data_IF_720953250511
#
_entry.id   IF_720953250511
#
_cell.length_a   1.000
_cell.length_b   1.000
_cell.length_c   1.000
_cell.angle_alpha   90.00
_cell.angle_beta   90.00
_cell.angle_gamma   90.00
#
_symmetry.space_group_name_H-M   'P 1'
#
loop_
_entity.id
_entity.type
_entity.pdbx_description
1 polymer ?
#
# COMPACT_ATOMS: atom_id res chain seq x y z
N UNK A 1 11.63 -29.08 11.89
CA UNK A 1 11.67 -29.21 10.44
C UNK A 1 11.12 -28.07 9.50
N UNK A 2 12.23 -27.72 9.26
CA UNK A 2 12.43 -26.78 8.10
C UNK A 2 11.40 -27.71 6.99
N UNK A 3 10.28 -26.86 6.64
CA UNK A 3 9.71 -27.05 5.38
C UNK A 3 11.05 -27.15 4.37
N UNK A 4 10.63 -27.49 3.07
CA UNK A 4 11.92 -26.89 2.36
C UNK A 4 11.64 -26.31 1.21
N UNK A 5 12.25 -24.78 1.21
CA UNK A 5 11.91 -24.50 0.10
C UNK A 5 11.56 -24.42 -1.35
N UNK A 6 12.26 -25.47 -1.38
CA UNK A 6 11.88 -25.71 -3.08
C UNK A 6 10.49 -26.51 -3.13
N UNK A 7 9.72 -26.86 -2.45
CA UNK A 7 8.42 -27.06 -2.80
C UNK A 7 7.01 -25.93 -3.11
N UNK A 8 8.05 -24.48 -2.61
CA UNK A 8 6.84 -23.51 -2.64
C UNK A 8 6.64 -23.03 -4.14
N UNK A 9 7.84 -22.92 -5.18
CA UNK A 9 7.33 -22.46 -6.08
C UNK A 9 6.40 -23.55 -6.98
N UNK A 10 6.39 -25.01 -6.80
CA UNK A 10 5.45 -26.01 -7.49
C UNK A 10 4.03 -25.68 -6.51
N UNK A 11 4.24 -25.59 -5.13
CA UNK A 11 2.38 -25.52 -4.78
C UNK A 11 2.04 -24.30 -5.46
N UNK A 12 2.89 -22.86 -5.63
CA UNK A 12 2.24 -21.89 -6.08
C UNK A 12 2.27 -21.98 -7.47
N UNK A 13 2.89 -22.55 -7.94
CA UNK A 13 2.29 -22.53 -9.84
C UNK A 13 0.97 -23.81 -9.81
N UNK A 14 0.74 -24.40 -9.31
CA UNK A 14 -0.54 -25.39 -8.96
C UNK A 14 -1.52 -24.61 -8.67
N UNK A 15 -1.46 -24.04 -7.37
CA UNK A 15 -2.59 -22.90 -7.02
C UNK A 15 -2.96 -22.06 -7.85
N UNK A 16 -1.83 -21.08 -8.50
CA UNK A 16 -2.13 -20.32 -10.34
C UNK A 16 -2.57 -20.99 -11.35
N UNK A 17 -2.46 -22.11 -11.65
CA UNK A 17 -3.15 -23.03 -12.42
C UNK A 17 -4.57 -23.78 -12.46
N UNK A 18 -4.44 -23.72 -11.30
CA UNK A 18 -6.11 -24.55 -11.23
C UNK A 18 -7.06 -23.39 -10.79
N UNK A 19 -7.22 -21.92 -10.72
CA UNK A 19 -8.02 -21.27 -11.27
C UNK A 19 -9.01 -21.25 -9.73
N UNK A 20 -9.03 -21.39 -8.78
CA UNK A 20 -9.56 -21.47 -7.54
C UNK A 20 -9.48 -20.72 -6.73
N UNK A 21 -8.73 -19.36 -6.82
CA UNK A 21 -8.61 -18.27 -6.14
C UNK A 21 -9.51 -17.15 -6.49
N UNK A 22 -10.21 -16.84 -5.46
CA UNK A 22 -11.78 -16.11 -5.27
C UNK A 22 -10.89 -14.15 -5.74
N UNK A 23 -9.84 -14.48 -5.32
CA UNK A 23 -9.28 -12.69 -5.54
C UNK A 23 -8.44 -12.77 -6.86
N UNK A 24 -8.02 -13.81 -7.90
CA UNK A 24 -7.87 -14.08 -8.62
C UNK A 24 -8.81 -14.14 -10.31
N UNK A 25 -9.93 -14.76 -9.50
CA UNK A 25 -11.31 -14.29 -10.37
C UNK A 25 -12.07 -12.91 -10.62
N UNK A 26 -11.95 -12.29 -9.07
CA UNK A 26 -12.70 -11.10 -8.93
C UNK A 26 -11.51 -10.02 -10.06
N UNK A 27 -10.32 -10.26 -9.98
CA UNK A 27 -9.58 -8.94 -11.03
C UNK A 27 -9.61 -9.62 -12.78
N UNK A 28 -9.88 -10.96 -12.57
CA UNK A 28 -10.31 -11.45 -14.02
C UNK A 28 -11.21 -10.50 -15.22
N UNK A 29 -10.75 -9.95 -16.03
CA UNK A 29 -11.62 -9.34 -17.15
C UNK A 29 -12.03 -7.97 -16.06
N UNK A 30 -11.24 -7.57 -14.70
CA UNK A 30 -11.52 -6.26 -15.13
C UNK A 30 -10.42 -4.85 -15.05
N UNK A 31 -10.73 -3.83 -15.55
CA UNK A 31 -9.72 -2.72 -15.77
C UNK A 31 -9.40 -1.94 -14.70
N UNK A 32 -7.95 -2.27 -14.01
CA UNK A 32 -7.72 -1.51 -13.09
C UNK A 32 -7.06 -0.57 -13.81
N UNK A 33 -7.36 0.59 -12.24
CA UNK A 33 -6.47 2.18 -12.99
C UNK A 33 -5.25 2.00 -11.88
N UNK A 34 -3.96 2.24 -11.90
CA UNK A 34 -3.18 1.94 -10.80
C UNK A 34 -2.16 3.66 -10.99
N UNK A 35 -2.70 4.41 -9.85
CA UNK A 35 -2.03 5.84 -9.55
C UNK A 35 -0.30 5.10 -9.07
N UNK A 36 0.75 5.72 -9.77
CA UNK A 36 2.21 5.81 -9.27
C UNK A 36 2.74 3.94 -9.55
N UNK A 37 2.21 3.88 -10.59
CA UNK A 37 2.24 2.46 -11.95
C UNK A 37 3.89 2.71 -12.16
N UNK A 38 4.30 3.50 -12.45
CA UNK A 38 6.19 3.44 -12.35
C UNK A 38 7.09 3.55 -10.85
N UNK A 39 6.64 4.16 -10.19
CA UNK A 39 7.29 3.72 -8.56
C UNK A 39 7.26 2.70 -8.28
N UNK A 40 7.94 2.05 -7.22
CA UNK A 40 8.66 0.75 -6.49
C UNK A 40 7.06 -0.24 -6.33
N UNK A 41 6.37 0.66 -5.83
CA UNK A 41 5.31 -0.54 -5.62
C UNK A 41 4.58 -0.95 -6.18
N UNK A 42 3.95 0.64 -7.38
CA UNK A 42 3.18 0.34 -8.59
C UNK A 42 3.97 -0.70 -9.70
N UNK A 43 4.81 -0.62 -9.95
CA UNK A 43 5.37 -1.97 -10.49
C UNK A 43 5.49 -3.00 -10.35
N UNK A 44 5.52 -3.65 -9.10
CA UNK A 44 5.14 -4.82 -8.26
C UNK A 44 3.55 -4.84 -8.40
N UNK A 45 3.20 -4.18 -8.13
CA UNK A 45 1.27 -4.52 -8.01
C UNK A 45 1.07 -5.27 -9.41
N UNK A 46 1.38 -4.09 -10.76
CA UNK A 46 1.57 -4.33 -11.87
C UNK A 46 2.08 -5.85 -12.16
N UNK A 47 2.98 -5.80 -11.98
CA UNK A 47 3.53 -7.28 -11.98
C UNK A 47 3.39 -8.58 -11.33
N UNK A 48 2.93 -8.40 -10.10
CA UNK A 48 1.77 -9.18 -8.99
C UNK A 48 0.20 -9.62 -9.92
N UNK A 49 -0.39 -8.43 -10.30
CA UNK A 49 -1.91 -8.70 -10.86
C UNK A 49 -2.07 -9.71 -12.09
N UNK A 50 -0.50 -8.87 -13.12
CA UNK A 50 -0.92 -9.23 -14.46
C UNK A 50 -0.08 -10.10 -15.18
N UNK A 51 1.11 -11.02 -14.07
CA UNK A 51 2.02 -11.71 -14.16
C UNK A 51 1.10 -13.19 -14.39
N UNK A 52 0.58 -13.18 -13.54
CA UNK A 52 -0.41 -14.61 -13.35
C UNK A 52 -1.18 -14.96 -14.12
N UNK A 53 -1.93 -13.68 -14.84
CA UNK A 53 -2.68 -13.76 -16.32
C UNK A 53 -1.84 -13.99 -17.55
N UNK A 54 -0.97 -15.09 -17.60
CA UNK A 54 -0.95 -15.69 -19.07
C UNK A 54 0.23 -14.86 -20.13
N UNK A 55 0.64 -15.59 -20.88
CA UNK A 55 1.69 -14.47 -21.94
C UNK A 55 1.14 -13.84 -22.58
N UNK A 56 2.10 -11.78 -22.98
CA UNK A 56 1.28 -11.15 -23.58
C UNK A 56 0.32 -9.90 -22.29
N UNK A 57 0.79 -10.23 -21.43
CA UNK A 57 0.17 -9.37 -20.45
C UNK A 57 0.76 -7.88 -20.99
N UNK A 58 1.79 -7.64 -21.24
CA UNK A 58 1.86 -5.93 -21.98
C UNK A 58 1.31 -5.67 -22.34
N UNK A 59 0.20 -5.95 -23.48
CA UNK A 59 -0.47 -5.90 -24.53
C UNK A 59 -1.80 -5.29 -23.95
N UNK A 60 -2.08 -5.35 -22.75
CA UNK A 60 -2.86 -5.30 -21.56
C UNK A 60 -2.63 -4.15 -20.73
N UNK A 61 -1.44 -3.37 -21.02
CA UNK A 61 -0.85 -2.15 -20.12
C UNK A 61 -0.99 -0.68 -20.70
N UNK A 62 -1.91 -0.38 -20.06
CA UNK A 62 -2.32 1.02 -20.62
C UNK A 62 -1.61 2.73 -20.42
N UNK A 63 -0.54 3.06 -20.61
CA UNK A 63 0.14 4.18 -19.72
C UNK A 63 -1.16 5.35 -19.99
N UNK A 64 -1.55 6.09 -18.64
CA UNK A 64 -2.07 7.62 -18.80
C UNK A 64 -0.95 8.12 -18.09
N UNK A 65 -0.80 9.56 -18.87
CA UNK A 65 0.54 10.37 -18.46
C UNK A 65 -0.64 11.35 -17.50
N UNK A 66 0.15 12.01 -16.30
CA UNK A 66 -0.48 12.82 -15.37
C UNK A 66 0.34 12.94 -14.24
N UNK A 67 -0.29 14.27 -13.73
CA UNK A 67 0.52 14.62 -11.89
C UNK A 67 -0.66 14.70 -11.38
N UNK A 68 -0.65 13.93 -10.17
CA UNK A 68 -0.99 13.53 -9.33
C UNK A 68 -1.17 14.73 -8.44
N UNK A 69 0.05 15.61 -8.16
CA UNK A 69 -0.47 16.87 -8.12
C UNK A 69 -1.68 17.43 -8.45
N UNK A 70 -1.53 17.31 -9.44
CA UNK A 70 -2.31 18.46 -10.81
C UNK A 70 -3.90 17.80 -10.69
N UNK A 71 -4.98 18.89 -10.62
CA UNK A 71 -6.22 18.96 -10.58
C UNK A 71 -6.34 17.73 -11.48
N UNK A 72 -7.53 17.23 -11.49
CA UNK A 72 -8.25 15.67 -12.26
C UNK A 72 -6.99 14.67 -12.63
N UNK A 73 -6.11 14.22 -11.53
CA UNK A 73 -4.91 14.07 -11.28
C UNK A 73 -3.63 13.92 -12.87
N UNK A 74 -3.67 15.37 -13.22
CA UNK A 74 -3.41 16.18 -14.48
C UNK A 74 -3.42 15.16 -15.45
N UNK A 75 -4.33 14.16 -15.53
CA UNK A 75 -4.97 13.72 -16.75
C UNK A 75 -5.83 14.32 -17.61
N UNK A 76 -5.73 13.97 -19.25
CA UNK A 76 -6.07 14.58 -20.48
C UNK A 76 -7.61 14.51 -19.94
N UNK A 77 -8.39 14.86 -20.72
CA UNK A 77 -10.00 14.98 -20.93
C UNK A 77 -10.08 13.60 -21.86
N UNK A 78 -9.82 12.88 -22.78
CA UNK A 78 -10.05 11.72 -23.57
C UNK A 78 -9.66 11.12 -22.23
N UNK A 79 -8.23 10.51 -21.89
CA UNK A 79 -8.13 9.35 -20.83
C UNK A 79 -9.29 9.73 -19.56
N UNK A 80 -9.44 10.50 -18.76
CA UNK A 80 -10.80 10.82 -17.39
C UNK A 80 -11.70 10.65 -18.52
N UNK A 81 -12.42 10.12 -19.63
CA UNK A 81 -13.55 9.61 -20.18
C UNK A 81 -13.52 8.25 -20.07
N UNK A 82 -12.21 7.93 -20.75
CA UNK A 82 -11.95 6.56 -20.55
C UNK A 82 -12.05 5.75 -19.42
N UNK A 83 -11.13 6.56 -19.13
CA UNK A 83 -11.02 5.63 -16.69
C UNK A 83 -12.45 5.75 -16.56
N UNK A 84 -13.21 7.05 -16.47
CA UNK A 84 -15.04 6.99 -15.85
C UNK A 84 -15.36 5.93 -16.67
N UNK A 85 -15.43 5.37 -17.64
CA UNK A 85 -16.19 4.67 -18.07
C UNK A 85 -15.60 3.25 -18.25
N UNK A 86 -14.69 2.60 -18.11
CA UNK A 86 -13.56 1.38 -17.71
C UNK A 86 -13.60 0.91 -16.89
N UNK A 87 -13.10 1.89 -15.87
CA UNK A 87 -12.57 1.16 -14.55
C UNK A 87 -13.30 0.69 -13.68
N UNK A 88 -13.09 -0.66 -13.51
CA UNK A 88 -13.85 -1.10 -12.12
C UNK A 88 -13.06 -1.36 -10.82
N UNK A 89 -11.65 -0.93 -10.80
CA UNK A 89 -10.85 -1.00 -9.40
C UNK A 89 -9.98 0.66 -9.60
N UNK A 90 -9.53 0.92 -8.48
CA UNK A 90 -8.28 2.33 -8.43
C UNK A 90 -7.56 1.50 -7.48
N UNK A 91 -6.28 1.46 -7.58
CA UNK A 91 -5.44 1.71 -6.51
C UNK A 91 -4.24 2.76 -6.90
N UNK A 92 -4.75 3.66 -5.28
CA UNK A 92 -4.12 4.90 -5.34
C UNK A 92 -2.57 4.75 -4.62
N UNK A 93 -1.67 4.45 -5.39
CA UNK A 93 -0.17 4.53 -4.56
C UNK A 93 0.85 5.18 -4.46
N UNK A 94 0.53 6.55 -5.85
CA UNK A 94 1.32 7.48 -5.92
C UNK A 94 1.50 8.10 -4.47
N UNK A 95 2.25 8.61 -4.00
CA UNK A 95 2.67 9.24 -2.96
C UNK A 95 4.15 9.86 -3.04
N UNK A 96 4.31 11.75 -1.81
CA UNK A 96 5.30 11.60 -1.79
C UNK A 96 5.82 11.01 -0.33
N UNK A 97 7.03 10.31 -0.50
CA UNK A 97 7.47 9.97 1.07
C UNK A 97 8.72 10.44 1.66
N UNK A 98 9.16 11.51 1.13
CA UNK A 98 10.63 12.23 1.11
C UNK A 98 10.28 12.53 2.12
N UNK A 99 10.64 12.94 3.38
CA UNK A 99 10.79 13.56 4.36
C UNK A 99 11.19 14.59 4.70
N UNK A 100 11.80 15.34 3.31
CA UNK A 100 12.40 16.93 2.85
C UNK A 100 11.73 17.55 2.27
N UNK A 101 11.07 17.24 1.68
CA UNK A 101 9.87 17.43 0.55
C UNK A 101 9.25 18.86 1.29
N UNK A 102 8.90 20.03 0.71
CA UNK A 102 8.17 20.76 1.05
C UNK A 102 6.94 20.93 0.88
N UNK A 103 6.23 21.16 2.72
CA UNK A 103 4.91 20.61 2.95
C UNK A 103 3.60 21.11 2.04
N UNK A 104 3.79 22.40 1.30
CA UNK A 104 2.73 22.31 0.44
C UNK A 104 3.33 21.38 -1.03
N UNK A 105 4.00 20.54 -1.33
CA UNK A 105 3.98 20.01 -2.24
C UNK A 105 3.52 18.36 -1.65
N UNK A 106 4.11 18.43 -0.45
CA UNK A 106 3.65 17.65 0.27
C UNK A 106 2.00 17.19 0.00
N UNK A 107 1.68 18.10 0.77
CA UNK A 107 -0.04 18.68 0.82
C UNK A 107 -0.90 18.23 -0.51
N UNK A 108 -0.51 18.68 -1.53
CA UNK A 108 -0.52 18.32 -3.16
C UNK A 108 -0.76 17.12 -3.78
N UNK A 109 0.58 16.43 -3.32
CA UNK A 109 0.78 15.02 -3.94
C UNK A 109 -0.46 13.91 -2.95
N UNK A 110 0.22 14.02 -1.30
CA UNK A 110 -0.89 13.02 -0.65
C UNK A 110 -2.12 13.39 -0.13
N UNK A 111 -2.70 14.82 -0.21
CA UNK A 111 -3.85 15.03 0.25
C UNK A 111 -4.70 15.38 -0.52
N UNK A 112 -4.40 16.40 -2.01
CA UNK A 112 -5.25 16.62 -3.13
C UNK A 112 -4.84 15.86 -3.83
N UNK A 113 -3.70 14.93 -4.67
CA UNK A 113 -3.98 13.75 -4.82
C UNK A 113 -5.07 13.02 -4.86
N UNK A 114 -5.46 12.47 -3.44
CA UNK A 114 -5.91 11.53 -2.73
C UNK A 114 -7.40 11.96 -3.17
N UNK A 115 -8.14 13.30 -2.75
CA UNK A 115 -9.00 13.83 -3.45
C UNK A 115 -9.64 13.54 -4.62
N UNK A 116 -8.55 14.05 -5.62
CA UNK A 116 -8.22 13.72 -7.25
C UNK A 116 -9.09 12.30 -7.40
N UNK A 117 -8.15 11.38 -6.82
CA UNK A 117 -8.35 9.94 -7.00
C UNK A 117 -9.76 9.49 -6.61
N UNK A 118 -10.69 9.98 -5.53
CA UNK A 118 -11.86 9.80 -5.21
C UNK A 118 -12.62 10.49 -6.04
N UNK A 119 -12.40 11.85 -6.69
CA UNK A 119 -13.68 12.04 -7.66
C UNK A 119 -13.68 11.37 -8.97
N UNK A 120 -11.98 11.11 -9.91
CA UNK A 120 -12.25 9.78 -10.50
C UNK A 120 -13.30 8.21 -10.00
N UNK A 121 -13.00 7.81 -8.77
CA UNK A 121 -13.59 7.27 -8.72
C UNK A 121 -15.12 7.22 -8.61
N UNK A 122 -15.59 8.46 -8.15
CA UNK A 122 -17.52 9.20 -8.49
C UNK A 122 -17.52 8.69 -9.68
N UNK A 123 -16.68 9.52 -10.89
CA UNK A 123 -16.68 9.15 -12.02
C UNK A 123 -17.06 8.02 -12.72
N UNK A 124 -16.29 7.38 -12.03
CA UNK A 124 -16.19 5.56 -12.61
C UNK A 124 -17.65 4.55 -12.54
N UNK A 125 -18.27 4.58 -13.96
CA UNK A 125 -19.48 3.83 -13.69
C UNK A 125 -19.61 2.63 -13.68
N UNK A 126 -18.28 1.74 -13.58
CA UNK A 126 -18.37 0.31 -13.43
C UNK A 126 -17.50 -0.18 -12.17
N UNK A 127 -17.22 1.30 -11.48
CA UNK A 127 -16.45 1.09 -9.72
C UNK A 127 -17.14 -0.11 -9.14
N UNK A 128 -16.58 -1.06 -8.50
CA UNK A 128 -16.79 -2.39 -7.97
C UNK A 128 -16.90 -1.79 -6.20
N UNK A 129 -17.69 -1.91 -6.00
CA UNK A 129 -17.62 -2.06 -4.43
C UNK A 129 -18.98 -1.67 -3.62
N UNK A 130 -19.23 -2.29 -2.38
CA UNK A 130 -19.68 -1.54 -1.02
C UNK A 130 -19.19 -1.19 0.07
N UNK A 131 -19.47 -0.44 1.05
CA UNK A 131 -19.51 -0.54 2.39
C UNK A 131 -17.22 0.22 2.63
N UNK A 132 -17.17 0.92 3.56
CA UNK A 132 -16.35 1.51 3.65
C UNK A 132 -15.49 1.13 4.83
N UNK A 133 -13.96 0.56 4.37
CA UNK A 133 -13.19 0.22 5.37
C UNK A 133 -12.20 1.06 5.95
N UNK A 134 -12.49 2.17 6.69
CA UNK A 134 -11.10 3.19 7.19
C UNK A 134 -10.54 2.86 8.80
N UNK A 135 -9.64 2.82 8.99
CA UNK A 135 -8.83 3.26 10.07
C UNK A 135 -7.78 4.47 10.04
N UNK A 136 -8.33 5.62 10.40
CA UNK A 136 -7.25 6.98 9.95
C UNK A 136 -6.29 7.16 11.39
N UNK A 137 -5.23 8.11 11.98
CA UNK A 137 -5.12 8.24 12.62
C UNK A 137 -5.49 9.69 12.60
N UNK A 138 -6.38 10.24 13.42
CA UNK A 138 -7.11 11.31 13.29
C UNK A 138 -6.32 13.00 13.31
N UNK A 139 -5.69 13.23 11.86
CA UNK A 139 -5.04 14.45 11.61
C UNK A 139 -5.72 15.64 12.82
N UNK A 140 -4.66 15.90 12.99
CA UNK A 140 -4.98 17.76 14.07
C UNK A 140 -5.74 18.97 13.13
N UNK A 141 -5.40 18.73 11.61
CA UNK A 141 -6.33 19.62 10.29
C UNK A 141 -7.07 18.85 9.43
N UNK A 142 -7.97 19.29 9.40
CA UNK A 142 -9.16 18.89 8.13
C UNK A 142 -8.23 18.85 6.67
N UNK A 143 -8.70 17.70 5.96
CA UNK A 143 -7.36 17.36 4.70
C UNK A 143 -8.02 19.07 4.22
N UNK A 144 -9.15 19.34 3.73
CA UNK A 144 -9.32 20.72 3.22
C UNK A 144 -8.22 21.82 3.79
N UNK A 145 -7.63 21.81 4.90
CA UNK A 145 -7.34 22.77 5.87
C UNK A 145 -5.82 23.14 5.15
N UNK A 146 -5.44 21.36 4.86
CA UNK A 146 -4.14 21.67 4.57
C UNK A 146 -3.29 21.90 3.13
N UNK A 147 -4.92 21.34 1.78
CA UNK A 147 -4.90 21.59 0.55
C UNK A 147 -4.58 22.98 0.42
N UNK A 148 -5.71 24.05 1.20
CA UNK A 148 -5.58 25.54 1.21
C UNK A 148 -4.66 26.42 1.79
N UNK A 149 -4.32 25.83 3.40
CA UNK A 149 -2.85 26.06 3.37
C UNK A 149 -2.25 25.89 2.55
N UNK A 150 -1.93 25.29 1.15
CA UNK A 150 -0.92 24.67 0.65
C UNK A 150 -1.09 25.44 -1.05
N UNK A 151 -2.16 26.17 -0.55
CA UNK A 151 -2.60 26.58 -2.11
C UNK A 151 -2.93 28.09 -2.21
N UNK A 152 -3.17 28.71 -0.68
CA UNK A 152 -3.39 30.33 -0.68
C UNK A 152 -4.51 31.04 -1.16
N UNK A 153 -5.74 30.80 -1.07
CA UNK A 153 -6.88 31.81 -0.84
C UNK A 153 -7.54 31.55 -1.05
N UNK A 154 -9.09 31.30 -0.54
CA UNK A 154 -10.92 31.30 -0.45
C UNK A 154 -10.67 30.14 -0.96
N UNK A 155 -11.44 28.96 -0.32
CA UNK A 155 -13.40 28.66 -0.63
C UNK A 155 -13.39 27.01 0.11
N UNK A 156 -14.22 26.83 0.42
CA UNK A 156 -14.83 26.03 1.39
C UNK A 156 -14.90 24.86 1.65
N UNK A 157 -14.98 23.63 2.70
CA UNK A 157 -15.55 22.49 2.35
C UNK A 157 -16.21 21.31 1.42
N UNK A 158 -15.32 20.77 1.26
CA UNK A 158 -16.09 18.91 1.08
C UNK A 158 -15.30 17.86 1.08
N UNK A 159 -14.23 17.80 1.42
CA UNK A 159 -13.42 16.06 1.39
C UNK A 159 -14.03 15.28 2.68
N UNK A 160 -14.68 15.71 3.65
CA UNK A 160 -15.42 14.89 4.90
C UNK A 160 -17.01 13.75 4.22
N UNK A 161 -17.27 14.66 3.41
CA UNK A 161 -18.73 13.99 2.30
C UNK A 161 -18.46 12.94 1.39
N UNK A 162 -16.60 12.95 0.96
CA UNK A 162 -16.60 12.62 -0.31
C UNK A 162 -15.96 10.89 0.10
N UNK A 163 -15.90 10.65 1.21
CA UNK A 163 -15.43 9.33 1.44
C UNK A 163 -16.82 8.33 1.72
N UNK A 164 -17.96 9.20 2.26
CA UNK A 164 -19.23 8.41 2.98
C UNK A 164 -20.13 7.57 1.47
N UNK A 165 -19.70 7.82 0.38
CA UNK A 165 -20.79 6.72 -0.45
C UNK A 165 -19.89 6.09 -1.87
N UNK A 166 -18.64 6.10 -1.32
CA UNK A 166 -17.43 4.90 -2.48
C UNK A 166 -17.17 3.76 -1.67
N UNK A 167 -16.90 2.85 -2.48
CA UNK A 167 -16.02 1.80 -1.86
C UNK A 167 -14.75 1.87 -1.82
N UNK A 168 -13.60 2.18 -0.72
CA UNK A 168 -12.97 2.51 0.20
C UNK A 168 -11.89 1.97 0.84
N UNK A 169 -10.99 1.42 0.60
CA UNK A 169 -10.05 0.45 1.14
C UNK A 169 -8.60 1.51 1.23
N UNK A 170 -8.73 2.03 2.82
CA UNK A 170 -7.09 2.67 2.45
C UNK A 170 -6.25 1.62 3.49
N UNK A 171 -5.14 1.15 2.65
CA UNK A 171 -3.83 0.60 3.34
C UNK A 171 -2.65 1.43 3.59
N UNK A 172 -2.93 1.15 4.79
CA UNK A 172 -1.28 1.91 5.46
C UNK A 172 -0.09 0.93 5.93
N UNK A 173 0.42 0.63 5.07
CA UNK A 173 1.65 -0.48 5.30
C UNK A 173 2.57 0.50 6.33
N UNK A 174 3.26 0.11 7.19
CA UNK A 174 4.49 0.27 7.89
C UNK A 174 5.91 -0.23 7.00
N UNK A 175 6.77 -0.12 7.33
CA UNK A 175 8.21 -1.14 6.73
C UNK A 175 7.98 -2.22 6.76
N UNK A 176 7.31 -3.03 5.89
CA UNK A 176 7.23 -4.11 5.65
C UNK A 176 7.97 -4.51 4.22
N UNK A 177 7.87 -6.13 4.33
CA UNK A 177 8.29 -6.15 2.72
C UNK A 177 7.36 -5.91 1.37
N UNK A 178 7.43 -5.56 0.84
CA UNK A 178 6.99 -4.82 -0.52
C UNK A 178 5.90 -6.24 -1.15
N UNK A 179 6.33 -7.28 -1.22
CA UNK A 179 5.31 -8.58 -1.63
C UNK A 179 4.02 -8.91 -0.63
N UNK A 180 4.03 -8.71 0.80
CA UNK A 180 3.32 -8.59 1.70
C UNK A 180 2.35 -7.14 1.47
N UNK A 181 2.99 -5.92 1.42
CA UNK A 181 1.89 -4.69 0.96
C UNK A 181 1.15 -5.03 -0.11
N UNK A 182 1.36 -5.40 -1.70
CA UNK A 182 0.80 -6.12 -2.69
C UNK A 182 -0.18 -6.99 -1.99
N UNK A 183 0.18 -8.05 -1.41
CA UNK A 183 -1.02 -9.01 -1.19
C UNK A 183 -1.78 -8.00 -0.12
N UNK A 184 -1.69 -7.91 0.50
CA UNK A 184 -2.83 -7.13 1.53
C UNK A 184 -3.48 -5.72 0.71
N UNK A 185 -2.62 -4.64 -0.44
CA UNK A 185 -3.59 -4.34 -1.25
C UNK A 185 -4.79 -5.30 -1.77
N UNK A 186 -4.07 -5.55 -2.89
CA UNK A 186 -4.56 -7.00 -3.99
C UNK A 186 -5.91 -7.71 -2.84
N UNK A 187 -5.26 -8.03 -1.76
CA UNK A 187 -6.55 -8.59 -1.07
C UNK A 187 -7.75 -7.72 -0.56
N UNK A 188 -7.28 -6.39 -0.17
CA UNK A 188 -7.93 -5.36 0.53
C UNK A 188 -8.88 -5.08 -0.69
N UNK A 189 -8.57 -4.36 -1.54
CA UNK A 189 -9.21 -4.18 -2.65
C UNK A 189 -10.16 -5.23 -3.49
N UNK A 190 -10.23 -6.19 -3.43
CA UNK A 190 -10.94 -7.57 -3.64
C UNK A 190 -12.13 -7.45 -2.23
N UNK A 191 -11.48 -7.20 -1.26
CA UNK A 191 -12.80 -7.46 -0.10
C UNK A 191 -13.56 -6.22 0.11
N UNK A 192 -13.83 -5.26 -1.07
CA UNK A 192 -13.89 -3.83 -0.76
C UNK A 192 -14.94 -4.05 -2.31
N UNK A 193 -14.36 -4.59 -3.12
CA UNK A 193 -15.16 -4.90 -4.37
C UNK A 193 -15.98 -5.65 -4.49
N UNK A 194 -16.04 -6.77 -4.13
CA UNK A 194 -16.64 -8.10 -3.77
C UNK A 194 -17.92 -8.05 -3.78
N UNK A 195 -19.06 -8.82 -3.83
CA UNK A 195 -20.55 -8.90 -3.42
C UNK A 195 -20.37 -9.28 -1.96
N UNK A 196 -21.60 -9.07 -1.51
CA UNK A 196 -21.73 -10.15 0.02
C UNK A 196 -21.93 -11.54 -0.68
N UNK A 197 -22.03 -11.95 -1.84
CA UNK A 197 -21.96 -13.61 -1.63
C UNK A 197 -20.54 -13.83 -2.54
N UNK A 198 -19.59 -12.88 -2.27
CA UNK A 198 -18.22 -13.46 -2.53
C UNK A 198 -17.45 -12.73 -1.94
N UNK A 199 -17.87 -12.11 -0.43
CA UNK A 199 -16.96 -11.97 0.70
C UNK A 199 -16.93 -13.63 1.53
N UNK A 200 -16.32 -13.58 1.73
CA UNK A 200 -15.60 -14.67 2.50
C UNK A 200 -16.30 -14.67 4.09
N UNK A 201 -17.28 -15.57 4.54
CA UNK A 201 -18.04 -15.95 5.92
C UNK A 201 -17.39 -15.59 7.20
N UNK A 202 -15.87 -16.00 7.07
CA UNK A 202 -15.04 -15.73 7.59
C UNK A 202 -13.97 -14.84 7.32
N UNK A 203 -13.15 -14.20 8.18
CA UNK A 203 -12.51 -12.96 8.17
C UNK A 203 -10.72 -13.29 7.36
N UNK A 204 -10.80 -14.80 6.73
CA UNK A 204 -9.52 -15.50 6.41
C UNK A 204 -9.63 -15.90 4.80
N UNK A 205 -8.60 -15.62 4.22
CA UNK A 205 -7.86 -15.88 3.01
C UNK A 205 -8.17 -17.50 2.76
N UNK A 206 -8.64 -18.05 1.55
CA UNK A 206 -8.93 -19.41 1.27
C UNK A 206 -7.57 -20.08 1.36
N UNK A 207 -7.28 -21.24 1.29
CA UNK A 207 -6.13 -21.94 0.87
C UNK A 207 -5.30 -21.44 0.04
N UNK A 208 -6.39 -21.87 -1.75
CA UNK A 208 -5.25 -20.94 -2.58
C UNK A 208 -5.35 -19.77 -2.76
N UNK A 209 -5.99 -18.74 -2.01
CA UNK A 209 -5.76 -17.27 -2.09
C UNK A 209 -4.25 -16.68 -0.62
N UNK A 210 -4.28 -17.73 -0.27
CA UNK A 210 -2.98 -17.41 1.25
C UNK A 210 -2.05 -18.41 0.54
N UNK A 211 -2.03 -18.92 -0.34
CA UNK A 211 -0.67 -19.69 -1.27
C UNK A 211 -0.43 -18.47 -1.95
N UNK A 212 -1.28 -17.68 -2.76
CA UNK A 212 -0.83 -16.45 -3.67
C UNK A 212 -0.72 -15.05 -3.03
N UNK A 213 -1.82 -14.67 -1.93
CA UNK A 213 -1.60 -13.50 -1.82
C UNK A 213 -1.36 -13.70 -0.05
N UNK A 214 -0.35 -14.45 0.71
CA UNK A 214 0.02 -14.40 1.60
C UNK A 214 0.43 -12.98 1.97
N UNK A 215 0.15 -12.25 3.47
CA UNK A 215 0.34 -11.44 3.75
C UNK A 215 0.61 -11.25 5.46
N UNK A 216 0.85 -12.72 5.82
CA UNK A 216 1.28 -13.11 7.35
C UNK A 216 2.16 -12.86 7.78
N UNK A 217 2.79 -11.84 8.14
CA UNK A 217 4.51 -11.52 8.66
C UNK A 217 4.56 -12.11 9.69
N UNK A 218 4.02 -13.17 10.20
CA UNK A 218 4.82 -14.19 11.36
C UNK A 218 5.73 -15.60 10.30
N UNK A 219 5.73 -15.26 8.85
CA UNK A 219 6.70 -16.25 8.50
C UNK A 219 7.98 -15.56 8.03
N UNK A 220 8.10 -13.92 8.33
CA UNK A 220 9.40 -13.39 8.14
C UNK A 220 10.31 -13.93 9.07
N UNK A 221 11.67 -13.96 8.78
CA UNK A 221 13.03 -14.14 9.97
C UNK A 221 13.25 -12.63 10.11
N UNK A 222 12.47 -12.09 11.32
CA UNK A 222 12.64 -10.90 11.78
C UNK A 222 14.01 -10.34 12.42
N UNK A 223 15.10 -11.03 12.47
CA UNK A 223 16.29 -10.67 12.72
C UNK A 223 16.90 -10.22 11.15
N UNK A 224 16.88 -10.83 10.38
CA UNK A 224 17.66 -10.88 8.71
C UNK A 224 16.99 -9.50 8.12
N UNK A 225 15.28 -9.13 8.44
CA UNK A 225 14.73 -8.65 8.47
C UNK A 225 14.94 -6.63 8.66
N UNK A 226 15.31 -6.98 10.13
CA UNK A 226 15.85 -5.61 10.76
C UNK A 226 17.29 -5.34 10.16
N UNK A 227 18.19 -6.26 10.21
CA UNK A 227 18.89 -6.21 9.65
C UNK A 227 19.14 -5.13 8.03
N UNK A 228 18.00 -5.67 7.01
CA UNK A 228 18.59 -5.09 5.70
C UNK A 228 17.80 -3.83 6.16
N UNK A 229 16.55 -3.72 7.08
CA UNK A 229 15.64 -2.08 7.31
C UNK A 229 17.03 -1.09 7.92
N UNK A 230 17.95 -2.02 8.49
CA UNK A 230 18.97 -0.91 8.92
C UNK A 230 20.13 -0.33 8.20
N UNK A 231 20.11 -0.96 7.62
CA UNK A 231 21.07 -1.17 5.94
C UNK A 231 20.54 -0.29 5.32
N UNK A 232 19.30 -0.41 5.13
CA UNK A 232 18.51 0.76 3.93
C UNK A 232 18.00 2.07 4.32
N UNK A 233 17.61 2.47 5.86
CA UNK A 233 17.42 3.47 6.49
C UNK A 233 19.20 4.37 6.29
N UNK A 234 20.39 3.50 6.88
CA UNK A 234 21.43 4.21 6.39
C UNK A 234 21.87 4.63 4.87
N UNK A 235 21.31 3.76 4.33
CA UNK A 235 21.85 4.19 2.72
C UNK A 235 21.38 4.81 1.96
N UNK A 236 19.65 4.94 2.21
CA UNK A 236 18.97 5.41 1.46
C UNK A 236 18.18 7.00 2.07
N UNK A 237 18.08 6.77 3.31
CA UNK A 237 17.03 7.66 4.22
C UNK A 237 18.77 8.56 4.92
N UNK A 238 19.42 7.98 5.65
CA UNK A 238 20.75 9.23 5.88
C UNK A 238 21.75 9.29 5.06
N UNK A 239 21.85 8.25 3.87
CA UNK A 239 22.48 8.58 2.79
C UNK A 239 24.38 8.93 3.37
N UNK A 240 24.38 7.92 4.85
CA UNK A 240 26.03 8.00 5.00
C UNK A 240 26.56 6.96 4.22
N UNK A 241 26.46 6.34 3.53
CA UNK A 241 27.09 5.16 2.42
C UNK A 241 27.58 4.17 3.63
N UNK A 242 27.07 4.30 4.49
CA UNK A 242 27.41 2.75 5.35
C UNK A 242 28.59 3.09 5.76
N UNK A 243 29.43 4.29 6.27
CA UNK A 243 30.48 4.72 6.54
C UNK A 243 30.30 4.61 8.23
N UNK A 244 31.80 4.14 9.07
CA UNK A 244 31.47 4.04 10.52
C UNK A 244 30.59 2.55 10.68
N UNK A 245 29.81 1.88 9.87
CA UNK A 245 29.15 0.56 10.66
C UNK A 245 29.74 0.27 11.77
N UNK A 246 30.96 -0.59 11.62
CA UNK A 246 31.78 -0.96 12.95
C UNK A 246 31.76 -0.14 14.18
N UNK A 247 31.73 0.90 14.10
CA UNK A 247 31.19 2.11 15.22
C UNK A 247 29.77 2.03 15.49
N UNK A 248 29.30 1.97 14.98
CA UNK A 248 27.52 2.30 14.91
C UNK A 248 27.00 0.70 16.03
N UNK A 249 27.63 -0.60 15.28
CA UNK A 249 27.54 -1.55 16.12
C UNK A 249 27.77 -1.52 17.06
N UNK A 250 29.15 -0.97 17.51
CA UNK A 250 29.85 -1.20 18.99
C UNK A 250 28.38 -0.16 19.87
N UNK A 251 28.42 1.34 19.12
CA UNK A 251 27.10 1.54 19.95
C UNK A 251 25.84 1.08 20.07
N UNK A 252 25.25 0.21 19.55
CA UNK A 252 23.93 -0.29 20.00
C UNK A 252 24.50 -1.19 20.56
N UNK A 253 25.55 -2.18 20.92
CA UNK A 253 26.07 -3.27 21.50
C UNK A 253 25.83 -2.44 23.39
N UNK A 254 26.44 -1.00 23.19
CA UNK A 254 26.52 -0.44 24.58
C UNK A 254 24.71 0.08 24.85
N UNK A 255 24.51 0.70 23.59
CA UNK A 255 22.72 1.05 24.32
C UNK A 255 21.87 -0.70 24.60
N UNK A 256 22.50 -1.68 23.78
CA UNK A 256 21.71 -2.93 24.71
C UNK A 256 21.78 -2.98 25.91
N UNK A 257 23.08 -3.00 26.42
CA UNK A 257 23.89 -3.32 27.48
C UNK A 257 23.01 -2.14 28.39
N UNK A 258 23.44 -0.91 28.22
CA UNK A 258 22.27 0.22 29.10
C UNK A 258 20.70 0.06 29.73
N UNK A 259 19.99 -0.36 27.97
CA UNK A 259 18.41 -0.84 28.30
C UNK A 259 18.63 -2.03 29.10
N UNK A 260 19.31 -3.25 29.22
CA UNK A 260 18.86 -4.45 30.21
C UNK A 260 19.18 -3.64 31.62
N UNK A 261 20.11 -2.61 31.78
CA UNK A 261 20.51 -2.07 33.06
C UNK A 261 19.32 -1.69 33.41
N UNK A 262 18.80 -0.59 32.88
CA UNK A 262 17.76 0.48 33.16
C UNK A 262 16.32 -1.04 33.58
N UNK A 263 16.11 -1.79 32.47
CA UNK A 263 14.63 -2.93 32.68
C UNK A 263 15.06 -3.18 34.35
N UNK A 264 16.24 -3.82 34.42
CA UNK A 264 16.55 -4.27 35.75
C UNK A 264 16.40 -3.64 37.12
N UNK A 265 17.01 -2.52 36.74
CA UNK A 265 16.48 -1.04 37.61
C UNK A 265 15.24 -0.86 38.27
N UNK A 266 14.40 -0.71 36.80
CA UNK A 266 13.00 -0.31 36.59
C UNK A 266 12.27 -1.84 37.63
N UNK A 267 12.48 -2.84 37.23
CA UNK A 267 11.81 -4.08 37.86
C UNK A 267 12.13 -4.21 39.50
N UNK A 268 13.67 -4.24 39.63
CA UNK A 268 14.09 -4.02 41.10
C UNK A 268 13.19 -2.42 41.84
N UNK A 269 12.71 -1.86 41.23
CA UNK A 269 12.14 -0.59 41.88
C UNK A 269 10.64 -0.78 42.10
N UNK A 270 9.91 -1.51 41.27
CA UNK A 270 8.62 -2.08 41.07
C UNK A 270 8.15 -3.37 42.17
N UNK A 271 9.55 -3.96 42.60
CA UNK A 271 9.37 -5.02 43.31
C UNK A 271 9.51 -4.71 45.05
N UNK A 272 9.78 -3.49 45.14
CA UNK A 272 10.15 -3.11 46.35
C UNK A 272 9.13 -2.03 46.77
N UNK A 273 8.37 -1.41 46.02
CA UNK A 273 7.26 -0.23 45.68
C UNK A 273 5.71 -1.60 46.29
#
# INVERSE_FOLDING_TARGET
>A
MLTPANSMPYVYNQATAHGTSDIQQFYCNSTVFITGGSGFIGKQLVEKLFREQKPGFTDRITSVEGDIAEMRLGVCELDWNMMAEEVDVIFHVAATTKFDEHIREAALINVRGTREALQLGRACKKLRGGDVLEQFYESPLSPETLIQMAEQAVAEEQVRLMSSELPLCIVRPSVVPVDFVNNALIAAGWAVGARETERPREAKLSESDRVIFNFDMTVLNWPEMVNLWCIGVRKYILKDGLINTEKAVRKQLWFGILNYLILAISGYVAWII
#
